data_IF_387633303049
#
_entry.id   IF_387633303049
#
_cell.length_a   1.000
_cell.length_b   1.000
_cell.length_c   1.000
_cell.angle_alpha   90.00
_cell.angle_beta   90.00
_cell.angle_gamma   90.00
#
_symmetry.space_group_name_H-M   'P 1'
#
loop_
_entity.id
_entity.type
_entity.pdbx_description
1 polymer ?
#
# COMPACT_ATOMS: atom_id res chain seq x y z
N UNK A 1 -5.38 -37.75 -32.57
CA UNK A 1 -4.03 -37.24 -32.16
C UNK A 1 -3.86 -35.71 -32.20
N UNK A 2 -3.59 -34.99 -33.33
CA UNK A 2 -3.22 -33.75 -33.22
C UNK A 2 -4.21 -32.52 -32.75
N UNK A 3 -5.75 -32.41 -33.04
CA UNK A 3 -6.31 -32.13 -31.66
C UNK A 3 -6.17 -31.96 -30.23
N UNK A 4 -6.23 -32.98 -30.15
CA UNK A 4 -5.96 -33.36 -28.31
C UNK A 4 -4.18 -33.07 -27.90
N UNK A 5 -3.50 -32.53 -28.97
CA UNK A 5 -2.06 -32.24 -28.24
C UNK A 5 -2.32 -30.44 -28.65
N UNK A 6 -3.17 -29.69 -29.81
CA UNK A 6 -3.70 -28.40 -29.81
C UNK A 6 -4.24 -27.89 -28.18
N UNK A 7 -5.31 -28.61 -28.10
CA UNK A 7 -6.65 -28.48 -26.91
C UNK A 7 -5.73 -28.70 -25.64
N UNK A 8 -4.40 -29.32 -25.28
CA UNK A 8 -3.56 -29.18 -24.09
C UNK A 8 -2.68 -28.15 -24.03
N UNK A 9 -2.32 -27.74 -24.91
CA UNK A 9 -1.17 -26.65 -25.66
C UNK A 9 -2.56 -25.30 -24.93
N UNK A 10 -3.16 -25.57 -25.51
CA UNK A 10 -4.17 -24.17 -25.05
C UNK A 10 -4.65 -24.03 -23.87
N UNK A 11 -4.67 -25.26 -23.12
CA UNK A 11 -5.14 -25.19 -21.73
C UNK A 11 -3.84 -25.20 -20.82
N UNK A 12 -2.46 -25.38 -21.11
CA UNK A 12 -1.44 -24.76 -20.33
C UNK A 12 -1.08 -23.29 -20.55
N UNK A 13 -1.08 -23.22 -21.98
CA UNK A 13 -0.99 -21.44 -22.09
C UNK A 13 -2.12 -20.41 -21.36
N UNK A 14 -3.45 -21.29 -21.42
CA UNK A 14 -4.30 -20.34 -20.38
C UNK A 14 -4.00 -20.66 -19.00
N UNK A 15 -3.80 -21.62 -18.71
CA UNK A 15 -3.51 -21.25 -16.97
C UNK A 15 -2.23 -20.65 -16.74
N UNK A 16 -1.22 -20.82 -17.42
CA UNK A 16 -0.02 -19.66 -17.51
C UNK A 16 -0.48 -18.16 -17.87
N UNK A 17 -1.57 -18.29 -18.75
CA UNK A 17 -2.01 -16.81 -18.57
C UNK A 17 -2.73 -16.28 -17.51
N UNK A 18 -3.66 -16.75 -17.16
CA UNK A 18 -4.32 -16.84 -15.59
C UNK A 18 -2.89 -16.70 -14.00
N UNK A 19 -2.37 -16.95 -14.55
CA UNK A 19 -1.51 -17.14 -13.25
C UNK A 19 -0.60 -15.66 -13.15
N UNK A 20 -0.12 -15.64 -14.58
CA UNK A 20 0.36 -14.26 -14.75
C UNK A 20 -0.45 -13.09 -14.42
N UNK A 21 -1.30 -13.05 -14.99
CA UNK A 21 -2.91 -11.84 -14.55
C UNK A 21 -2.98 -12.02 -12.91
N UNK A 22 -3.05 -12.99 -12.50
CA UNK A 22 -2.61 -13.15 -10.91
C UNK A 22 -1.99 -12.39 -10.35
N UNK A 23 -0.50 -12.78 -10.72
CA UNK A 23 0.56 -11.59 -10.08
C UNK A 23 0.39 -10.32 -10.68
N UNK A 24 0.20 -10.01 -11.75
CA UNK A 24 -0.21 -8.76 -12.48
C UNK A 24 -0.89 -7.86 -11.23
N UNK A 25 -2.04 -8.49 -10.84
CA UNK A 25 -2.67 -7.95 -9.84
C UNK A 25 -2.18 -7.25 -8.48
N UNK A 26 -1.62 -8.68 -8.27
CA UNK A 26 -0.86 -8.47 -6.91
C UNK A 26 0.00 -7.67 -6.65
N UNK A 27 0.97 -7.40 -7.95
CA UNK A 27 2.04 -6.65 -8.03
C UNK A 27 1.47 -4.78 -8.00
N UNK A 28 0.29 -4.61 -8.27
CA UNK A 28 -0.23 -3.46 -8.44
C UNK A 28 -0.84 -3.06 -7.35
N UNK A 29 -0.97 -4.00 -6.35
CA UNK A 29 -1.75 -3.92 -4.64
C UNK A 29 -1.03 -3.63 -4.03
N UNK A 30 0.41 -4.21 -4.49
CA UNK A 30 1.85 -4.08 -3.58
C UNK A 30 1.75 -2.28 -3.48
N UNK A 31 1.95 -1.78 -2.22
CA UNK A 31 2.28 -0.47 -1.95
C UNK A 31 3.29 -0.43 -2.06
N UNK A 32 3.89 0.04 -3.10
CA UNK A 32 5.70 -0.13 -3.31
C UNK A 32 6.57 1.18 -2.76
N UNK A 33 7.54 1.13 -2.08
CA UNK A 33 8.51 2.31 -1.89
C UNK A 33 8.54 3.09 -2.81
N UNK A 34 8.07 2.88 -4.34
CA UNK A 34 8.44 3.87 -5.33
C UNK A 34 6.48 4.52 -6.06
N UNK A 35 5.65 3.67 -5.34
CA UNK A 35 4.49 4.56 -6.05
C UNK A 35 4.25 5.72 -5.30
N UNK A 36 3.37 6.32 -5.81
CA UNK A 36 2.36 7.52 -5.75
C UNK A 36 1.19 7.28 -4.84
N UNK A 37 0.84 8.06 -4.01
CA UNK A 37 -0.51 7.93 -3.03
C UNK A 37 -1.12 9.17 -3.36
N UNK A 38 -2.50 9.00 -4.22
CA UNK A 38 -3.13 10.40 -4.10
C UNK A 38 -4.23 10.35 -3.53
N UNK A 39 -4.40 9.48 -2.71
CA UNK A 39 -5.86 9.28 -2.14
C UNK A 39 -5.55 10.46 -0.63
N UNK A 40 -6.54 10.66 -0.10
CA UNK A 40 -6.57 11.33 0.91
C UNK A 40 -6.18 10.44 2.16
N UNK A 41 -5.13 10.59 2.93
CA UNK A 41 -4.59 10.00 4.02
C UNK A 41 -5.50 10.49 5.75
N UNK A 42 -6.14 9.69 6.26
CA UNK A 42 -5.71 10.05 7.50
C UNK A 42 -4.72 9.51 8.61
N UNK A 43 -4.83 10.24 9.63
CA UNK A 43 -3.74 9.68 10.62
C UNK A 43 -4.14 7.95 11.40
N UNK A 44 -3.87 7.24 11.82
CA UNK A 44 -4.54 6.00 11.85
C UNK A 44 -4.57 6.19 13.24
N UNK A 45 -3.85 6.49 14.08
CA UNK A 45 -4.26 6.57 15.11
C UNK A 45 -4.75 7.76 15.75
N UNK A 46 -5.16 9.14 15.54
CA UNK A 46 -6.56 10.13 15.80
C UNK A 46 -7.53 10.30 14.59
N UNK A 47 -7.44 9.94 13.41
CA UNK A 47 -8.21 10.07 12.07
C UNK A 47 -8.04 11.26 11.70
N UNK A 48 -7.26 12.24 12.02
CA UNK A 48 -6.87 13.55 11.66
C UNK A 48 -6.44 13.35 10.64
N UNK A 49 -7.23 14.27 9.16
CA UNK A 49 -7.08 14.34 8.52
C UNK A 49 -5.50 15.10 7.51
N UNK A 50 -4.55 14.52 6.87
CA UNK A 50 -3.54 14.64 6.21
C UNK A 50 -3.44 15.84 5.32
N UNK A 51 -2.78 16.76 5.16
CA UNK A 51 -3.09 18.02 4.43
C UNK A 51 -2.31 17.57 3.03
N UNK A 52 -2.88 17.57 1.79
CA UNK A 52 -2.56 17.13 0.60
C UNK A 52 -1.23 17.59 0.11
N UNK A 53 -0.81 19.16 0.79
CA UNK A 53 0.32 19.36 -0.03
C UNK A 53 1.48 19.15 1.83
N UNK A 54 2.14 18.07 1.29
CA UNK A 54 3.01 17.59 2.05
C UNK A 54 4.52 18.60 2.85
N UNK A 55 4.86 18.80 3.93
CA UNK A 55 6.04 19.25 4.57
C UNK A 55 6.63 17.65 5.61
N UNK A 56 7.52 17.74 4.63
CA UNK A 56 8.33 16.26 5.48
C UNK A 56 9.37 16.78 6.63
N UNK A 57 9.23 15.86 7.70
CA UNK A 57 9.86 16.65 9.55
C UNK A 57 11.08 15.74 9.68
N UNK A 58 11.55 14.74 8.57
CA UNK A 58 12.67 13.59 8.47
C UNK A 58 12.94 13.27 7.07
N UNK A 59 14.12 12.82 6.93
CA UNK A 59 14.83 12.31 5.86
C UNK A 59 14.09 11.35 5.04
N UNK A 60 13.50 10.68 5.75
CA UNK A 60 12.76 9.78 5.39
C UNK A 60 11.83 9.71 5.07
N UNK A 61 10.74 11.09 5.46
CA UNK A 61 9.58 11.64 4.34
C UNK A 61 9.84 12.01 3.51
N UNK A 62 10.85 12.97 3.97
CA UNK A 62 11.86 13.52 2.10
C UNK A 62 11.86 12.68 0.72
N UNK A 63 12.18 10.82 1.42
CA UNK A 63 12.24 10.16 0.36
C UNK A 63 11.52 9.44 -0.38
N UNK A 64 11.01 8.69 1.06
CA UNK A 64 9.91 7.57 0.94
C UNK A 64 8.52 8.78 1.06
N UNK A 65 8.15 9.85 1.28
CA UNK A 65 6.86 10.48 2.15
C UNK A 65 6.59 9.88 3.05
N UNK A 66 5.12 10.47 3.53
CA UNK A 66 4.12 10.51 4.48
C UNK A 66 3.91 11.83 5.23
N UNK A 67 3.67 11.22 6.41
CA UNK A 67 3.50 12.46 7.29
C UNK A 67 3.84 12.35 8.45
N UNK A 68 4.17 13.32 9.72
CA UNK A 68 3.95 13.02 10.82
C UNK A 68 2.54 13.94 11.53
N UNK A 69 1.79 13.42 11.85
CA UNK A 69 0.29 13.63 12.60
C UNK A 69 0.94 15.18 13.44
N UNK A 70 0.23 16.31 13.33
CA UNK A 70 0.18 17.65 14.41
C UNK A 70 -0.25 17.81 15.56
N UNK A 71 -1.09 16.69 15.50
CA UNK A 71 -2.24 16.51 16.78
C UNK A 71 -1.28 15.67 17.82
N UNK A 72 -1.37 14.38 17.09
CA UNK A 72 -0.87 13.05 17.59
C UNK A 72 0.04 12.53 17.78
N UNK A 73 1.13 13.14 16.84
CA UNK A 73 2.43 12.87 16.93
C UNK A 73 2.92 11.46 15.67
N UNK A 74 2.14 10.75 15.83
CA UNK A 74 2.11 9.35 14.88
C UNK A 74 3.34 10.30 13.60
N UNK A 75 4.20 9.24 13.58
CA UNK A 75 4.90 9.16 12.15
C UNK A 75 4.20 8.10 11.22
N UNK A 76 3.92 8.70 10.28
CA UNK A 76 3.29 7.54 9.00
C UNK A 76 3.39 7.63 7.65
N UNK A 77 3.73 6.54 6.84
CA UNK A 77 4.28 6.03 5.19
C UNK A 77 3.03 7.37 4.53
N UNK A 78 3.13 7.21 3.48
CA UNK A 78 2.82 7.69 2.26
C UNK A 78 1.09 7.19 2.29
N UNK A 79 0.79 5.92 2.60
CA UNK A 79 -0.47 5.33 2.63
C UNK A 79 -1.30 5.45 3.89
N UNK A 80 -0.78 6.10 4.57
CA UNK A 80 -1.06 6.26 5.87
C UNK A 80 -1.36 5.20 6.74
N UNK A 81 -0.59 4.10 6.80
CA UNK A 81 0.23 3.42 8.01
C UNK A 81 1.10 3.75 8.92
N UNK A 82 0.82 3.19 10.20
CA UNK A 82 2.07 3.79 11.27
C UNK A 82 3.40 3.38 10.91
N UNK A 83 4.49 4.44 11.21
CA UNK A 83 5.63 4.07 11.18
C UNK A 83 6.44 4.04 12.63
N UNK A 84 6.21 4.86 13.83
CA UNK A 84 6.22 5.49 14.92
C UNK A 84 4.96 6.26 15.59
N UNK A 85 4.98 5.59 16.83
CA UNK A 85 3.98 6.04 17.69
C UNK A 85 4.61 7.13 19.39
N UNK A 86 4.39 8.47 19.03
CA UNK A 86 4.79 8.58 20.57
C UNK A 86 4.41 7.90 22.02
N UNK A 87 5.28 8.29 22.42
CA UNK A 87 4.99 6.98 24.50
C UNK A 87 3.54 7.53 24.52
N UNK A 88 2.59 7.05 24.82
CA UNK A 88 1.17 7.59 25.62
C UNK A 88 -0.05 7.58 24.49
N UNK A 89 0.27 7.77 23.29
CA UNK A 89 -0.86 7.64 22.00
C UNK A 89 -1.79 6.66 22.24
N UNK A 90 -3.25 6.91 22.82
CA UNK A 90 -3.94 5.55 22.92
C UNK A 90 -4.12 4.89 21.51
N UNK A 91 -4.07 3.39 21.66
CA UNK A 91 -4.35 2.66 20.11
C UNK A 91 -6.16 2.65 20.15
N UNK A 92 -6.51 3.25 19.14
CA UNK A 92 -7.76 3.16 18.36
C UNK A 92 -7.66 3.19 16.91
N UNK A 93 -7.39 2.12 16.22
CA UNK A 93 -7.26 2.00 14.77
C UNK A 93 -6.18 0.83 13.96
N UNK A 94 -6.24 0.12 14.76
CA UNK A 94 -5.94 -0.96 13.68
C UNK A 94 -6.68 -1.89 12.76
N UNK A 95 -7.10 -1.11 11.68
CA UNK A 95 -7.78 -1.96 10.41
C UNK A 95 -6.66 -2.59 9.34
N UNK A 96 -6.76 -3.78 10.27
CA UNK A 96 -6.06 -5.07 9.01
C UNK A 96 -7.07 -5.26 7.74
N UNK A 97 -6.80 -4.94 6.65
CA UNK A 97 -7.04 -5.38 5.81
C UNK A 97 -6.62 -6.06 4.97
N UNK A 98 -7.38 -7.29 4.80
CA UNK A 98 -7.27 -8.63 4.79
C UNK A 98 -7.48 -8.73 3.12
#
# INVERSE_FOLDING_TARGET
MVKILLVLCLMGGWVVFLVALRGLREARERRSRWGINLDPVSCPDCDLPMPPVRTPKNTRQALWGGWTCPDCGCEMDKYGEAIARPEGAGVQGQRHKG
#
